data_IF_977528799263
#
_entry.id   IF_977528799263
#
_cell.length_a   1.000
_cell.length_b   1.000
_cell.length_c   1.000
_cell.angle_alpha   90.00
_cell.angle_beta   90.00
_cell.angle_gamma   90.00
#
_symmetry.space_group_name_H-M   'P 1'
#
loop_
_entity.id
_entity.type
_entity.pdbx_description
1 polymer ?
#
# COMPACT_ATOMS: atom_id res chain seq x y z
N UNK A 1 -1.81 -10.54 4.91
CA UNK A 1 -0.41 -10.63 4.24
C UNK A 1 0.13 -9.45 5.15
N UNK A 2 1.04 -9.98 6.28
CA UNK A 2 2.18 -8.88 6.79
C UNK A 2 3.27 -9.83 7.01
N UNK A 3 4.73 -8.20 7.20
CA UNK A 3 5.76 -9.24 7.90
C UNK A 3 5.71 -9.79 8.94
N UNK A 4 6.38 -10.60 9.01
CA UNK A 4 6.66 -10.70 10.31
C UNK A 4 7.91 -10.63 11.44
N UNK A 5 8.17 -10.03 12.69
CA UNK A 5 9.22 -9.45 13.52
C UNK A 5 10.08 -9.95 12.65
N UNK A 6 11.12 -8.71 12.12
CA UNK A 6 12.09 -8.70 11.40
C UNK A 6 12.61 -9.22 9.96
N UNK A 7 11.52 -8.80 9.10
CA UNK A 7 10.99 -8.95 7.93
C UNK A 7 10.42 -7.46 7.46
N UNK A 8 10.52 -7.12 6.15
CA UNK A 8 9.86 -6.50 5.22
C UNK A 8 9.36 -6.63 3.79
N UNK A 9 8.07 -6.17 3.47
CA UNK A 9 7.54 -7.16 2.14
C UNK A 9 8.14 -6.39 1.37
N UNK A 10 8.10 -6.56 -0.06
CA UNK A 10 7.91 -6.53 -1.29
C UNK A 10 6.63 -7.19 -2.32
N UNK A 11 5.75 -6.08 -2.51
CA UNK A 11 4.56 -6.73 -3.52
C UNK A 11 5.17 -6.21 -4.81
N UNK A 12 4.65 -7.80 -5.77
CA UNK A 12 4.63 -7.73 -7.33
C UNK A 12 3.64 -8.66 -7.80
N UNK A 13 3.27 -7.94 -8.91
CA UNK A 13 2.77 -9.21 -9.74
C UNK A 13 3.84 -10.25 -10.97
N UNK A 14 5.10 -10.19 -10.45
CA UNK A 14 5.93 -10.73 -11.09
C UNK A 14 6.13 -11.99 -10.01
N UNK A 15 6.59 -13.26 -9.81
CA UNK A 15 6.53 -14.48 -9.09
C UNK A 15 7.94 -14.83 -9.51
N UNK A 16 8.80 -14.27 -10.64
CA UNK A 16 10.48 -14.74 -10.84
C UNK A 16 10.88 -14.20 -10.30
N UNK A 17 11.25 -12.67 -9.25
CA UNK A 17 11.98 -12.07 -8.68
C UNK A 17 12.93 -12.72 -7.74
N UNK A 18 14.12 -13.53 -8.05
CA UNK A 18 15.28 -14.06 -7.35
C UNK A 18 16.26 -13.23 -6.20
N UNK A 19 16.28 -11.74 -6.89
CA UNK A 19 16.67 -10.92 -6.77
C UNK A 19 16.82 -9.88 -6.77
N UNK A 20 16.45 -8.63 -5.62
CA UNK A 20 16.41 -7.46 -5.62
C UNK A 20 17.70 -6.51 -5.54
N UNK A 21 17.41 -5.77 -6.64
CA UNK A 21 19.08 -4.95 -7.27
C UNK A 21 18.33 -3.41 -7.05
N UNK A 22 19.23 -2.41 -6.31
CA UNK A 22 18.58 -1.23 -6.07
C UNK A 22 18.49 -0.50 -7.18
N UNK A 23 17.31 -0.06 -7.96
CA UNK A 23 16.25 0.67 -8.85
C UNK A 23 16.37 2.00 -8.49
N UNK A 24 16.74 3.61 -9.52
CA UNK A 24 15.98 5.01 -9.18
C UNK A 24 14.85 4.36 -9.93
N UNK A 25 14.11 5.37 -8.63
CA UNK A 25 13.02 5.79 -8.36
C UNK A 25 11.91 7.00 -9.47
N UNK A 26 11.54 6.99 -9.99
CA UNK A 26 10.97 8.05 -10.62
C UNK A 26 9.87 9.05 -9.32
N UNK A 27 10.40 10.05 -8.62
CA UNK A 27 10.78 11.05 -9.66
C UNK A 27 12.24 11.37 -9.43
N UNK A 28 12.62 10.92 -7.69
CA UNK A 28 13.87 10.68 -7.56
C UNK A 28 15.04 10.15 -8.25
N UNK A 29 15.91 10.50 -8.66
CA UNK A 29 17.01 10.38 -9.83
C UNK A 29 18.44 9.91 -9.36
N UNK A 30 18.56 10.46 -7.42
CA UNK A 30 19.83 10.47 -7.13
C UNK A 30 20.31 9.32 -6.64
N UNK A 31 19.65 8.48 -5.60
CA UNK A 31 19.61 7.41 -5.09
C UNK A 31 19.39 6.02 -5.60
N UNK A 32 19.88 5.06 -5.96
CA UNK A 32 19.30 3.66 -6.13
C UNK A 32 18.50 2.99 -4.85
N UNK A 33 17.40 2.53 -5.11
CA UNK A 33 16.98 1.76 -3.53
C UNK A 33 16.41 0.54 -4.00
N UNK A 34 16.43 -0.53 -2.89
CA UNK A 34 15.38 -1.65 -2.88
C UNK A 34 14.16 -1.23 -2.21
N UNK A 35 13.43 -1.23 -2.20
CA UNK A 35 11.80 -0.63 -1.95
C UNK A 35 10.94 -1.78 -1.23
N UNK A 36 10.89 -1.67 0.26
CA UNK A 36 9.97 -2.73 0.79
C UNK A 36 9.25 -1.75 1.71
N UNK A 37 8.10 -2.40 2.45
CA UNK A 37 7.04 -2.11 3.43
C UNK A 37 6.93 -2.79 4.53
N UNK A 38 6.97 -2.06 5.60
CA UNK A 38 6.74 -2.76 7.37
C UNK A 38 5.48 -2.54 7.39
N UNK A 39 5.06 -3.66 8.14
CA UNK A 39 4.27 -4.13 8.88
C UNK A 39 2.52 -3.08 8.69
N UNK A 40 2.69 -1.79 9.31
CA UNK A 40 1.45 -0.58 8.97
C UNK A 40 1.15 -0.30 7.51
N UNK A 41 2.30 -0.58 6.68
CA UNK A 41 2.15 0.14 5.47
C UNK A 41 2.07 -1.09 4.38
N UNK A 42 1.78 -2.29 4.70
CA UNK A 42 1.85 -3.54 3.94
C UNK A 42 0.19 -3.24 3.15
N UNK A 43 -0.78 -2.96 3.82
CA UNK A 43 -1.76 -2.63 3.02
C UNK A 43 -2.18 -2.30 2.34
N UNK A 44 -1.46 -0.86 1.81
CA UNK A 44 -1.23 -0.21 0.98
C UNK A 44 -0.91 -0.55 -0.38
N UNK A 45 -0.05 -1.75 -0.48
CA UNK A 45 0.49 -2.64 -1.63
C UNK A 45 -0.70 -3.79 -1.71
N UNK A 46 -1.86 -4.47 -1.29
CA UNK A 46 -3.18 -5.19 -1.72
C UNK A 46 -3.89 -4.71 -2.67
N UNK A 47 -3.38 -4.26 -4.21
CA UNK A 47 -3.83 -3.98 -5.11
C UNK A 47 -3.07 -4.53 -6.29
N UNK A 48 -3.66 -4.37 -7.53
CA UNK A 48 -2.74 -4.42 -8.72
C UNK A 48 -1.71 -2.88 -8.61
N UNK A 49 -0.61 -3.41 -8.92
CA UNK A 49 0.50 -2.55 -9.55
C UNK A 49 -0.02 -0.76 -9.97
N UNK A 50 -1.09 -0.85 -10.66
CA UNK A 50 -1.79 0.07 -11.83
C UNK A 50 -2.77 0.55 -10.75
N UNK A 51 -3.25 0.11 -9.94
CA UNK A 51 -4.08 0.47 -9.11
C UNK A 51 -4.41 1.67 -9.01
N UNK A 52 -5.00 2.63 -9.19
CA UNK A 52 -5.14 4.10 -8.26
C UNK A 52 -5.43 4.04 -6.99
N UNK A 53 -5.09 4.59 -5.49
CA UNK A 53 -5.75 4.12 -4.49
C UNK A 53 -5.25 5.25 -3.64
N UNK A 54 -6.28 5.86 -2.72
CA UNK A 54 -6.71 6.78 -1.81
C UNK A 54 -6.65 6.05 -0.34
N UNK A 55 -5.71 6.40 -0.04
CA UNK A 55 -6.14 5.74 1.65
C UNK A 55 -5.60 6.88 2.44
N UNK A 56 -6.32 6.37 3.67
CA UNK A 56 -6.72 7.48 4.60
C UNK A 56 -6.34 6.90 6.24
N UNK A 57 -6.31 7.29 6.77
CA UNK A 57 -6.60 6.73 8.52
C UNK A 57 -6.05 7.76 9.85
N UNK A 58 -6.70 6.95 10.72
CA UNK A 58 -6.42 7.91 11.99
C UNK A 58 -4.72 8.30 12.64
N UNK A 59 -3.97 9.24 12.59
CA UNK A 59 -3.33 9.33 13.18
C UNK A 59 -3.45 10.26 14.37
N UNK A 60 -1.98 10.91 14.94
CA UNK A 60 -1.95 10.91 16.58
C UNK A 60 -2.57 12.56 16.29
N UNK A 61 -3.31 13.51 15.43
CA UNK A 61 -3.34 14.47 15.02
C UNK A 61 -4.91 14.39 14.81
N UNK A 62 -5.56 13.15 14.66
CA UNK A 62 -6.87 13.09 13.99
C UNK A 62 -7.66 13.39 14.70
N UNK A 63 -8.82 14.28 13.95
CA UNK A 63 -9.99 14.55 15.01
C UNK A 63 -11.39 13.97 14.77
N UNK A 64 -12.10 14.00 15.61
CA UNK A 64 -13.04 13.09 15.36
C UNK A 64 -13.74 13.21 14.07
N UNK A 65 -14.19 14.73 14.36
CA UNK A 65 -15.22 14.88 13.19
C UNK A 65 -14.87 14.56 11.26
N UNK A 66 -13.23 15.00 11.18
CA UNK A 66 -12.78 14.04 10.21
C UNK A 66 -12.39 12.60 10.02
N UNK A 67 -12.34 11.95 11.08
CA UNK A 67 -12.86 10.48 11.27
C UNK A 67 -14.47 10.11 10.87
N UNK A 68 -15.20 10.65 11.64
CA UNK A 68 -16.72 10.48 11.21
C UNK A 68 -16.68 10.84 9.79
N UNK A 69 -16.28 11.57 9.41
CA UNK A 69 -16.74 12.37 8.03
C UNK A 69 -16.44 11.46 6.39
N UNK A 70 -14.42 10.94 7.10
CA UNK A 70 -14.11 10.54 5.71
C UNK A 70 -14.14 8.64 6.03
N UNK A 71 -13.85 8.66 7.01
CA UNK A 71 -13.49 7.10 7.67
C UNK A 71 -15.23 6.62 7.95
N UNK A 72 -15.92 7.76 8.73
CA UNK A 72 -17.18 6.68 8.81
C UNK A 72 -17.51 6.86 10.22
N UNK A 73 -18.32 7.45 11.03
CA UNK A 73 -18.54 6.63 12.30
C UNK A 73 -18.64 5.13 12.63
N UNK A 74 -18.12 4.45 13.77
CA UNK A 74 -17.77 3.34 14.01
C UNK A 74 -17.30 2.36 12.83
N UNK A 75 -16.76 2.92 11.86
CA UNK A 75 -16.34 1.82 10.52
C UNK A 75 -14.35 1.73 10.48
N UNK A 76 -14.29 1.72 12.47
CA UNK A 76 -12.56 1.44 12.36
C UNK A 76 -11.80 2.83 12.03
N UNK A 77 -10.76 2.39 11.31
CA UNK A 77 -9.75 3.68 12.13
C UNK A 77 -8.50 3.94 10.27
N UNK A 78 -8.93 3.19 9.67
CA UNK A 78 -8.25 2.54 8.30
C UNK A 78 -10.01 2.84 7.27
N UNK A 79 -9.54 3.44 5.77
CA UNK A 79 -9.90 3.62 4.61
C UNK A 79 -9.32 3.35 3.98
N UNK A 80 -9.14 2.21 2.69
CA UNK A 80 -8.55 2.24 1.30
C UNK A 80 -9.91 2.77 0.16
N UNK A 81 -9.48 3.49 -0.42
CA UNK A 81 -10.68 3.70 -2.17
C UNK A 81 -10.14 3.84 -3.05
N UNK A 82 -10.81 2.99 -4.25
CA UNK A 82 -10.61 2.77 -5.55
C UNK A 82 -11.38 3.01 -6.36
N UNK A 83 -11.83 2.99 -7.82
CA UNK A 83 -12.24 3.32 -8.35
C UNK A 83 -13.27 1.73 -8.84
N UNK A 84 -14.73 1.83 -9.46
CA UNK A 84 -15.12 0.74 -10.34
C UNK A 84 -14.20 0.23 -11.32
N UNK A 85 -13.70 0.88 -11.87
CA UNK A 85 -13.08 0.55 -12.69
C UNK A 85 -11.93 -1.02 -12.69
N UNK A 86 -11.41 -0.34 -11.52
CA UNK A 86 -10.36 -1.75 -11.01
C UNK A 86 -11.25 -2.68 -10.39
N UNK A 87 -12.10 -3.30 -10.15
CA UNK A 87 -12.35 -3.90 -8.91
C UNK A 87 -12.71 -5.43 -9.72
N UNK A 88 -12.72 -5.92 -11.12
CA UNK A 88 -12.18 -6.78 -11.80
C UNK A 88 -10.93 -7.39 -11.57
N UNK A 89 -9.93 -5.74 -12.27
CA UNK A 89 -8.62 -6.17 -11.80
C UNK A 89 -7.79 -6.75 -10.30
N UNK A 90 -8.34 -5.75 -9.32
CA UNK A 90 -8.39 -6.32 -7.85
C UNK A 90 -8.75 -7.95 -7.49
N UNK A 91 -9.88 -8.34 -8.41
CA UNK A 91 -10.28 -9.69 -7.55
C UNK A 91 -9.64 -10.82 -8.44
N UNK A 92 -8.91 -10.41 -9.66
CA UNK A 92 -8.31 -11.83 -10.89
C UNK A 92 -6.55 -11.18 -10.78
N UNK A 93 -6.29 -10.23 -10.20
CA UNK A 93 -4.73 -9.99 -9.95
C UNK A 93 -3.80 -10.87 -9.45
N UNK A 94 -2.86 -11.76 -9.91
CA UNK A 94 -2.26 -12.47 -9.11
C UNK A 94 -0.73 -11.43 -8.45
N UNK A 95 -1.25 -11.19 -7.22
CA UNK A 95 -0.02 -10.59 -6.01
C UNK A 95 0.62 -11.92 -5.51
N UNK A 96 1.84 -11.24 -5.52
CA UNK A 96 2.89 -12.13 -4.35
C UNK A 96 3.58 -11.08 -3.58
N UNK A 97 3.97 -11.78 -2.49
CA UNK A 97 4.49 -10.91 -1.88
C UNK A 97 6.08 -11.65 -0.83
N UNK A 98 6.84 -10.78 -1.29
CA UNK A 98 8.64 -11.33 -1.11
C UNK A 98 8.81 -10.90 0.13
N UNK A 99 9.46 -11.77 0.97
CA UNK A 99 9.58 -11.76 2.46
C UNK A 99 11.24 -11.32 2.31
N UNK A 100 11.55 -10.36 2.63
CA UNK A 100 12.74 -9.84 2.89
C UNK A 100 12.84 -9.05 4.26
N UNK A 101 14.81 -9.58 4.58
CA UNK A 101 15.64 -9.50 6.20
C UNK A 101 15.08 -7.97 6.27
N UNK A 102 14.40 -7.82 7.41
CA UNK A 102 14.45 -6.31 7.70
C UNK A 102 15.98 -5.67 7.80
N UNK A 103 16.65 -6.22 8.03
CA UNK A 103 18.16 -5.94 8.00
C UNK A 103 18.72 -6.42 6.48
N UNK A 104 19.06 -5.11 5.58
CA UNK A 104 19.58 -3.83 5.90
C UNK A 104 18.68 -2.70 5.77
N UNK A 105 17.57 -2.37 5.75
CA UNK A 105 16.66 -1.66 5.28
C UNK A 105 16.06 -0.71 6.56
N UNK A 106 15.96 0.65 6.01
CA UNK A 106 16.29 2.07 6.85
C UNK A 106 14.60 2.53 6.49
N UNK A 107 13.88 3.31 7.82
CA UNK A 107 12.94 3.79 7.55
C UNK A 107 13.38 5.16 6.15
N UNK A 108 12.31 5.46 4.94
CA UNK A 108 12.32 6.00 4.47
C UNK A 108 11.14 6.95 3.74
N UNK A 109 10.60 7.89 4.75
CA UNK A 109 9.42 8.35 4.85
C UNK A 109 8.23 7.47 5.26
N UNK A 110 7.25 7.13 4.37
CA UNK A 110 6.72 5.82 4.68
C UNK A 110 6.52 4.31 3.87
N UNK A 111 8.51 4.42 3.01
CA UNK A 111 8.92 2.92 3.01
C UNK A 111 9.93 2.67 3.91
N UNK A 112 10.12 1.35 3.44
CA UNK A 112 11.52 0.97 3.65
C UNK A 112 12.53 0.63 2.60
N UNK A 113 13.52 0.90 2.65
CA UNK A 113 14.47 1.26 1.96
C UNK A 113 16.16 0.49 1.94
N UNK A 114 16.65 0.19 1.14
CA UNK A 114 18.07 -0.32 1.13
C UNK A 114 18.90 -0.06 0.09
N UNK A 115 20.48 0.71 -0.10
CA UNK A 115 20.89 0.77 -1.32
C UNK A 115 22.04 -0.78 -1.50
N UNK A 116 21.45 -1.43 -1.01
CA UNK A 116 21.95 -2.82 -1.42
C UNK A 116 21.54 -3.89 -1.88
N UNK A 117 22.31 -4.81 -2.50
CA UNK A 117 21.09 -5.75 -2.95
C UNK A 117 20.88 -6.75 -2.26
N UNK A 118 19.33 -7.36 -2.29
CA UNK A 118 18.78 -8.10 -1.51
C UNK A 118 18.31 -10.16 -1.96
N UNK A 119 18.69 -10.62 -1.36
CA UNK A 119 17.46 -11.81 -1.66
C UNK A 119 16.38 -11.93 -0.55
N UNK A 120 15.83 -12.62 -1.19
CA UNK A 120 14.15 -12.40 -0.60
C UNK A 120 14.64 -14.01 0.58
N UNK A 121 13.99 -14.26 1.56
CA UNK A 121 14.12 -15.08 2.47
C UNK A 121 13.47 -16.62 2.09
N UNK A 122 12.60 -16.14 1.57
CA UNK A 122 12.02 -17.88 0.59
C UNK A 122 11.23 -17.35 -0.80
N UNK A 123 10.64 -17.79 -1.94
CA UNK A 123 10.01 -18.10 -2.59
C UNK A 123 8.57 -16.87 -2.45
N UNK A 124 7.81 -16.46 -3.62
CA UNK A 124 7.14 -15.30 -3.73
C UNK A 124 6.33 -16.18 -3.05
N UNK A 125 5.80 -15.77 -2.03
CA UNK A 125 4.25 -15.68 -1.48
C UNK A 125 2.97 -15.48 -2.37
N UNK A 126 2.10 -16.39 -2.65
CA UNK A 126 0.76 -15.60 -3.46
C UNK A 126 -0.26 -14.93 -2.79
N UNK A 127 -0.25 -14.06 -2.48
CA UNK A 127 -1.84 -12.99 -1.51
C UNK A 127 -2.71 -13.60 -2.17
N UNK A 128 -2.94 -14.47 -1.21
CA UNK A 128 -4.57 -14.54 -1.56
C UNK A 128 -5.74 -13.65 -2.08
N UNK A 129 -6.76 -13.95 -1.45
CA UNK A 129 -8.34 -12.81 -1.43
C UNK A 129 -7.29 -11.50 -0.93
N UNK A 130 -7.70 -10.47 -2.39
CA UNK A 130 -7.57 -8.86 -1.26
C UNK A 130 -8.77 -8.29 -0.42
N UNK A 131 -10.16 -8.83 -0.93
CA UNK A 131 -10.93 -8.39 -0.33
C UNK A 131 -11.18 -9.36 1.60
N UNK A 132 -10.80 -10.11 1.12
CA UNK A 132 -10.91 -10.77 2.90
C UNK A 132 -9.66 -10.35 3.22
N UNK A 133 -8.19 -9.72 3.01
CA UNK A 133 -7.52 -9.29 3.96
C UNK A 133 -7.77 -8.07 4.00
N UNK A 134 -8.56 -6.97 3.23
CA UNK A 134 -8.87 -6.15 3.75
C UNK A 134 -10.24 -6.26 5.04
N UNK A 135 -10.93 -7.11 5.20
CA UNK A 135 -12.32 -7.74 5.70
C UNK A 135 -11.09 -8.13 7.40
N UNK A 136 -10.74 -8.81 7.37
CA UNK A 136 -9.74 -9.13 8.31
C UNK A 136 -8.92 -8.17 8.86
N UNK A 137 -8.63 -7.42 8.30
CA UNK A 137 -7.35 -6.08 8.89
C UNK A 137 -8.26 -5.13 9.61
N UNK A 138 -9.79 -5.15 9.46
CA UNK A 138 -10.29 -4.10 9.70
C UNK A 138 -10.68 -2.96 8.98
N UNK A 139 -10.36 -3.40 7.32
CA UNK A 139 -9.79 -2.07 6.70
C UNK A 139 -11.08 -1.77 5.61
N UNK A 140 -11.75 -0.80 5.51
CA UNK A 140 -13.01 -1.01 4.56
C UNK A 140 -12.37 -0.56 3.24
N UNK A 141 -12.78 -1.23 2.23
CA UNK A 141 -12.25 -0.74 0.90
C UNK A 141 -13.33 -0.17 0.24
N UNK A 142 -13.40 0.63 -0.09
CA UNK A 142 -14.49 1.96 -0.65
C UNK A 142 -14.17 1.69 -2.28
N UNK A 143 -15.21 1.57 -3.30
CA UNK A 143 -15.36 1.46 -4.63
C UNK A 143 -16.21 2.79 -4.72
N UNK A 144 -15.63 3.68 -5.42
CA UNK A 144 -16.22 5.43 -6.16
C UNK A 144 -15.97 5.14 -7.20
N UNK A 145 -17.21 6.08 -7.96
CA UNK A 145 -16.70 6.52 -9.65
C UNK A 145 -15.96 7.22 -9.93
N UNK A 146 -15.61 7.93 -9.00
CA UNK A 146 -14.23 8.96 -8.78
C UNK A 146 -13.28 9.57 -8.04
N UNK A 147 -12.21 8.69 -8.01
CA UNK A 147 -11.20 8.40 -6.60
C UNK A 147 -10.63 9.71 -6.20
N UNK A 148 -10.42 11.23 -7.22
CA UNK A 148 -10.19 12.69 -7.13
C UNK A 148 -11.18 13.30 -5.91
N UNK A 149 -12.17 12.75 -5.78
CA UNK A 149 -13.10 13.74 -5.10
C UNK A 149 -12.89 13.13 -3.73
N UNK A 150 -12.61 11.74 -3.19
CA UNK A 150 -11.88 11.15 -1.49
C UNK A 150 -10.97 11.70 -1.54
N UNK A 151 -10.51 11.51 -2.44
CA UNK A 151 -8.60 12.34 -2.29
C UNK A 151 -8.48 13.60 -1.73
N UNK A 152 -8.96 14.65 -2.22
CA UNK A 152 -9.28 16.06 -1.65
C UNK A 152 -9.39 16.07 -0.86
N UNK A 153 -10.51 15.53 -0.33
CA UNK A 153 -11.55 15.28 1.16
C UNK A 153 -10.27 14.83 1.92
N UNK A 154 -9.14 13.89 1.86
CA UNK A 154 -8.82 13.16 2.65
C UNK A 154 -7.29 13.92 2.92
N UNK A 155 -6.74 14.94 2.23
CA UNK A 155 -5.29 15.63 1.99
C UNK A 155 -5.70 17.06 2.57
N UNK A 156 -7.18 17.44 2.55
CA UNK A 156 -7.54 18.03 3.57
C UNK A 156 -7.80 17.93 5.00
N UNK A 157 -7.73 17.28 5.40
CA UNK A 157 -8.49 16.70 6.52
C UNK A 157 -6.85 16.46 7.93
N UNK A 158 -7.38 16.43 8.54
CA UNK A 158 -6.77 15.52 10.04
C UNK A 158 -6.22 14.43 10.10
N UNK A 159 -6.61 13.70 9.23
CA UNK A 159 -6.27 12.33 8.76
C UNK A 159 -5.26 12.31 8.54
N UNK A 160 -3.83 11.42 8.90
CA UNK A 160 -2.94 10.57 8.44
C UNK A 160 -3.49 9.97 6.90
N UNK A 161 -2.75 10.46 5.38
CA UNK A 161 -2.78 9.61 4.10
C UNK A 161 -1.98 9.07 3.23
N UNK A 162 -2.42 7.99 2.14
CA UNK A 162 -0.88 7.91 1.40
C UNK A 162 -2.01 7.72 0.02
N UNK A 163 -1.50 8.25 -1.19
CA UNK A 163 -2.15 8.49 -2.49
C UNK A 163 -1.30 7.52 -3.44
N UNK A 164 -1.09 6.50 -4.02
CA UNK A 164 -0.32 5.65 -4.88
C UNK A 164 -1.47 5.46 -6.21
N UNK A 165 -0.11 5.99 -7.15
CA UNK A 165 -0.47 5.48 -8.92
C UNK A 165 -2.02 6.82 -8.71
N UNK A 166 -2.10 7.56 -8.33
CA UNK A 166 -3.18 8.75 -8.51
C UNK A 166 -3.80 9.28 -9.70
N UNK A 167 -2.25 9.65 -10.71
CA UNK A 167 -2.37 9.78 -12.07
C UNK A 167 -2.92 8.45 -12.98
N UNK A 168 -3.29 7.13 -12.66
CA UNK A 168 -4.19 6.42 -12.85
C UNK A 168 -5.59 6.89 -12.34
N UNK A 169 -6.13 7.56 -12.22
CA UNK A 169 -7.34 7.61 -11.70
C UNK A 169 -8.09 7.97 -12.57
N UNK A 170 -9.17 8.13 -12.48
CA UNK A 170 -10.42 8.73 -13.91
C UNK A 170 -10.34 9.99 -13.42
N UNK A 171 -10.27 11.04 -15.02
CA UNK A 171 -10.51 12.78 -14.51
C UNK A 171 -11.67 13.45 -14.29
#
# INVERSE_FOLDING_TARGET
MRPAVGEVLHFSEDPTIELFRPRLAKPDHTTAYVWAVAHDRAPDYWFPRQCPRAMAWVGPSTTSEDRDRIIGADSGTRVHAVEYAWLDAIRSVELYAYRLPAHPFTQHDAAMVTTTVVRPLGPAERVDDLFALHDEAGIQLRVLPRLHDFWAEAVASTLEWSGIRLRNARP
#
